data_IF_445035878814
#
_entry.id   IF_445035878814
#
_cell.length_a   1.000
_cell.length_b   1.000
_cell.length_c   1.000
_cell.angle_alpha   90.00
_cell.angle_beta   90.00
_cell.angle_gamma   90.00
#
_symmetry.space_group_name_H-M   'P 1'
#
loop_
_entity.id
_entity.type
_entity.pdbx_description
1 polymer ?
#
# COMPACT_ATOMS: atom_id res chain seq x y z
N UNK A 1 23.02 -16.68 10.01
CA UNK A 1 23.01 -15.10 10.69
C UNK A 1 22.32 -14.85 11.73
N UNK A 2 22.81 -14.50 13.19
CA UNK A 2 21.68 -13.90 13.91
C UNK A 2 21.75 -12.61 13.17
N UNK A 3 20.54 -11.91 13.12
CA UNK A 3 20.29 -10.88 12.54
C UNK A 3 19.58 -9.98 14.06
N UNK A 4 19.59 -8.63 14.22
CA UNK A 4 19.35 -7.75 15.15
C UNK A 4 18.85 -6.97 14.80
N UNK A 5 17.22 -6.86 14.92
CA UNK A 5 16.69 -6.06 13.86
C UNK A 5 15.78 -4.96 15.03
N UNK A 6 15.03 -4.73 14.38
CA UNK A 6 13.98 -3.68 15.10
C UNK A 6 12.42 -3.47 14.65
N UNK A 7 11.53 -3.85 15.63
CA UNK A 7 9.98 -3.93 15.06
C UNK A 7 9.58 -2.97 16.13
N UNK A 8 8.57 -2.65 15.89
CA UNK A 8 7.19 -1.73 16.49
C UNK A 8 6.10 -2.90 16.13
N UNK A 9 5.73 -3.09 17.69
CA UNK A 9 4.60 -4.49 17.91
C UNK A 9 3.52 -3.76 18.84
N UNK A 10 2.36 -4.74 19.08
CA UNK A 10 1.27 -4.17 19.90
C UNK A 10 1.98 -4.56 20.95
N UNK A 11 1.50 -3.48 22.28
CA UNK A 11 2.29 -4.37 23.54
C UNK A 11 1.65 -5.33 24.05
N UNK A 12 0.31 -5.85 23.95
CA UNK A 12 -0.38 -6.99 24.27
C UNK A 12 0.31 -8.21 23.52
N UNK A 13 0.87 -8.02 22.27
CA UNK A 13 1.79 -9.04 21.81
C UNK A 13 3.21 -9.44 22.50
N UNK A 14 3.52 -8.26 22.92
CA UNK A 14 5.02 -8.00 23.36
C UNK A 14 5.15 -8.97 24.50
N UNK A 15 6.42 -10.30 25.18
CA UNK A 15 7.10 -10.39 25.81
C UNK A 15 8.27 -10.64 25.33
N UNK A 16 9.44 -10.50 26.59
CA UNK A 16 11.16 -10.42 26.42
C UNK A 16 10.91 -12.35 26.38
N UNK A 17 11.90 -12.42 25.16
CA UNK A 17 11.92 -14.07 25.30
C UNK A 17 10.57 -14.85 24.50
N UNK A 18 9.80 -14.31 23.72
CA UNK A 18 9.04 -14.78 22.95
C UNK A 18 9.29 -15.01 21.62
N UNK A 19 9.19 -16.45 21.56
CA UNK A 19 9.50 -16.85 19.98
C UNK A 19 8.18 -16.49 18.98
N UNK A 20 8.13 -16.28 17.78
CA UNK A 20 7.35 -15.89 16.98
C UNK A 20 7.19 -16.55 15.93
N UNK A 21 6.68 -17.18 15.41
CA UNK A 21 6.68 -17.80 14.18
C UNK A 21 6.09 -16.69 13.02
N UNK A 22 6.70 -16.15 11.75
CA UNK A 22 6.40 -15.46 11.46
C UNK A 22 5.18 -16.17 10.40
N UNK A 23 5.16 -16.90 9.95
CA UNK A 23 4.10 -17.57 8.96
C UNK A 23 2.38 -17.29 9.73
N UNK A 24 2.69 -17.10 11.01
CA UNK A 24 1.42 -16.89 11.91
C UNK A 24 1.18 -15.26 12.00
N UNK A 25 2.36 -14.52 12.42
CA UNK A 25 2.35 -13.17 12.83
C UNK A 25 2.70 -12.57 11.51
N UNK A 26 2.03 -12.24 10.76
CA UNK A 26 2.48 -11.51 9.27
C UNK A 26 1.52 -10.17 8.99
N UNK A 27 2.36 -9.25 8.37
CA UNK A 27 1.26 -8.19 7.64
C UNK A 27 0.16 -8.29 7.18
N UNK A 28 0.24 -9.81 6.40
CA UNK A 28 -1.20 -10.17 5.74
C UNK A 28 -2.37 -10.71 6.60
N UNK A 29 -2.03 -10.45 8.22
CA UNK A 29 -3.54 -10.35 9.15
C UNK A 29 -4.28 -9.00 8.65
N UNK A 30 -3.15 -7.80 8.56
CA UNK A 30 -3.83 -6.72 8.17
C UNK A 30 -4.35 -6.69 6.99
N UNK A 31 -3.83 -7.35 5.75
CA UNK A 31 -4.19 -7.67 4.45
C UNK A 31 -5.44 -8.20 4.72
N UNK A 32 -5.44 -9.42 5.25
CA UNK A 32 -6.85 -10.47 5.48
C UNK A 32 -8.22 -9.79 5.61
N UNK A 33 -8.60 -8.72 6.04
CA UNK A 33 -9.61 -7.77 6.12
C UNK A 33 -10.19 -7.69 4.77
N UNK A 34 -9.47 -7.26 3.81
CA UNK A 34 -9.51 -7.01 2.32
C UNK A 34 -9.88 -7.95 1.58
N UNK A 35 -11.49 -7.45 1.34
CA UNK A 35 -12.77 -7.98 0.55
C UNK A 35 -12.20 -8.18 -0.96
N UNK A 36 -12.06 -9.61 -1.80
CA UNK A 36 -12.50 -9.66 -3.31
C UNK A 36 -12.87 -9.14 -3.99
N UNK A 37 -14.03 -8.06 -3.87
CA UNK A 37 -14.59 -6.81 -4.31
C UNK A 37 -13.80 -5.63 -4.50
N UNK A 38 -13.01 -5.56 -3.22
CA UNK A 38 -12.15 -4.16 -3.35
C UNK A 38 -10.40 -4.78 -3.91
N UNK A 39 -10.05 -6.17 -3.90
CA UNK A 39 -9.06 -6.27 -4.62
C UNK A 39 -9.43 -6.22 -6.48
N UNK A 40 -10.63 -6.54 -6.80
CA UNK A 40 -11.34 -6.36 -8.05
C UNK A 40 -11.01 -5.36 -8.63
N UNK A 41 -11.66 -3.93 -7.54
CA UNK A 41 -11.69 -2.80 -7.63
C UNK A 41 -10.26 -2.25 -8.07
N UNK A 42 -9.18 -2.33 -7.36
CA UNK A 42 -7.63 -2.07 -7.16
C UNK A 42 -7.16 -2.35 -8.58
N UNK A 43 -7.11 -3.75 -9.01
CA UNK A 43 -7.06 -4.71 -10.14
C UNK A 43 -7.35 -3.73 -11.34
N UNK A 44 -8.70 -3.14 -11.25
CA UNK A 44 -9.32 -2.68 -12.16
C UNK A 44 -8.78 -1.23 -12.54
N UNK A 45 -8.53 -0.51 -11.66
CA UNK A 45 -8.22 1.03 -11.45
C UNK A 45 -6.75 0.38 -12.42
N UNK A 46 -6.36 -0.35 -11.82
CA UNK A 46 -4.78 -0.43 -12.48
C UNK A 46 -4.30 -0.90 -13.28
N UNK A 47 -5.21 -1.34 -13.92
CA UNK A 47 -5.46 -1.76 -15.57
C UNK A 47 -5.70 -1.13 -16.13
N UNK A 48 -6.67 0.18 -16.21
CA UNK A 48 -7.41 1.16 -16.60
C UNK A 48 -5.88 1.89 -16.81
N UNK A 49 -5.57 2.67 -15.21
CA UNK A 49 -4.87 3.24 -15.68
C UNK A 49 -3.18 2.98 -16.60
N UNK A 50 -3.19 1.39 -16.28
CA UNK A 50 -1.86 1.21 -17.13
C UNK A 50 -2.47 1.57 -19.28
N UNK A 51 -3.16 0.65 -19.10
CA UNK A 51 -3.73 0.85 -20.44
C UNK A 51 -4.43 2.64 -21.13
N UNK A 52 -4.61 3.27 -20.40
CA UNK A 52 -4.93 4.73 -20.96
C UNK A 52 -3.56 5.35 -20.29
N UNK A 53 -2.50 5.37 -19.42
CA UNK A 53 -1.57 6.11 -19.06
C UNK A 53 -2.34 7.36 -18.07
N UNK A 54 -3.61 7.51 -17.94
CA UNK A 54 -3.88 8.16 -16.60
C UNK A 54 -3.30 7.82 -15.25
N UNK A 55 -3.33 9.30 -14.73
CA UNK A 55 -2.95 9.51 -13.52
C UNK A 55 -3.75 8.64 -12.81
N UNK A 56 -3.30 7.78 -11.25
CA UNK A 56 -4.10 6.71 -10.67
C UNK A 56 -4.86 7.43 -9.47
N UNK A 57 -4.72 9.46 -9.32
CA UNK A 57 -5.50 10.21 -8.71
C UNK A 57 -6.56 10.71 -9.35
N UNK A 58 -6.45 10.52 -10.64
CA UNK A 58 -7.90 10.87 -11.14
C UNK A 58 -8.99 9.88 -11.30
N UNK A 59 -8.66 8.10 -11.68
CA UNK A 59 -9.02 7.02 -11.29
C UNK A 59 -9.50 6.79 -9.98
N UNK A 60 -8.81 6.80 -8.76
CA UNK A 60 -9.56 7.47 -7.62
C UNK A 60 -10.36 8.14 -6.95
N UNK A 61 -10.59 9.40 -7.24
CA UNK A 61 -11.29 10.26 -7.70
C UNK A 61 -12.50 10.17 -8.25
N UNK A 62 -12.74 9.21 -9.14
CA UNK A 62 -13.77 9.31 -10.16
C UNK A 62 -14.66 8.14 -9.26
N UNK A 63 -13.60 6.97 -8.76
CA UNK A 63 -14.21 6.03 -7.51
C UNK A 63 -14.80 6.49 -6.81
N UNK A 64 -13.66 7.34 -5.64
CA UNK A 64 -14.25 8.17 -4.56
C UNK A 64 -15.69 8.92 -4.58
N UNK A 65 -15.52 9.81 -5.80
CA UNK A 65 -16.66 10.43 -6.61
C UNK A 65 -18.12 9.36 -6.44
N UNK A 66 -18.08 8.65 -7.31
CA UNK A 66 -19.00 7.48 -7.73
C UNK A 66 -19.41 7.30 -6.25
N UNK A 67 -18.79 6.71 -5.25
CA UNK A 67 -19.04 6.07 -3.84
C UNK A 67 -19.75 7.29 -3.19
N UNK A 68 -19.06 8.08 -3.18
CA UNK A 68 -19.65 9.32 -2.53
C UNK A 68 -20.72 10.43 -2.28
N UNK A 69 -21.00 10.93 -3.59
CA UNK A 69 -21.96 11.66 -4.68
C UNK A 69 -22.70 11.10 -5.65
N UNK A 70 -23.85 11.55 -6.34
CA UNK A 70 -24.56 11.47 -7.34
C UNK A 70 -22.97 11.89 -8.47
N UNK A 71 -22.76 10.96 -9.61
CA UNK A 71 -21.94 11.98 -10.30
C UNK A 71 -22.76 12.96 -11.04
N UNK A 72 -21.65 14.19 -12.11
CA UNK A 72 -23.04 14.91 -12.29
C UNK A 72 -23.75 14.52 -13.81
N UNK A 73 -24.90 14.85 -13.88
CA UNK A 73 -25.95 14.47 -14.56
C UNK A 73 -25.25 14.46 -15.90
N UNK A 74 -24.15 14.80 -16.36
CA UNK A 74 -23.36 14.90 -17.97
C UNK A 74 -22.62 13.54 -17.84
N UNK A 75 -21.84 13.72 -16.57
CA UNK A 75 -20.92 12.15 -16.90
C UNK A 75 -21.85 11.28 -16.76
N UNK A 76 -23.46 11.06 -15.64
CA UNK A 76 -23.84 9.91 -15.86
C UNK A 76 -24.39 9.70 -16.90
N UNK A 77 -25.05 10.72 -17.92
CA UNK A 77 -25.83 10.43 -19.06
C UNK A 77 -24.52 9.65 -20.02
N UNK A 78 -23.69 10.29 -19.83
CA UNK A 78 -22.68 9.43 -20.71
C UNK A 78 -22.46 7.98 -20.91
N UNK A 79 -22.18 8.15 -19.31
CA UNK A 79 -21.84 6.69 -18.99
C UNK A 79 -23.20 5.58 -19.22
N UNK A 80 -24.27 5.86 -19.48
CA UNK A 80 -26.03 5.55 -19.49
C UNK A 80 -26.18 5.19 -21.27
N UNK A 81 -25.46 6.08 -21.94
CA UNK A 81 -25.67 6.34 -23.21
C UNK A 81 -25.19 5.41 -24.37
N UNK A 82 -25.14 4.98 -25.54
CA UNK A 82 -24.66 3.92 -26.44
C UNK A 82 -22.94 4.47 -27.44
N UNK A 83 -22.95 5.78 -26.27
CA UNK A 83 -21.35 6.50 -27.11
C UNK A 83 -20.65 6.16 -26.54
N UNK A 84 -19.57 5.38 -27.05
CA UNK A 84 -18.72 4.86 -26.00
C UNK A 84 -17.10 5.83 -26.71
N UNK A 85 -17.24 6.93 -27.13
CA UNK A 85 -16.52 8.26 -27.23
C UNK A 85 -15.68 8.45 -26.05
N UNK A 86 -14.66 8.74 -26.00
CA UNK A 86 -13.75 8.87 -24.97
C UNK A 86 -13.88 10.11 -24.19
N UNK A 87 -14.06 9.99 -22.63
CA UNK A 87 -14.30 11.95 -21.77
C UNK A 87 -13.09 12.15 -21.48
N UNK A 88 -12.68 13.28 -21.63
CA UNK A 88 -12.22 13.78 -20.68
C UNK A 88 -12.89 14.10 -18.72
N UNK A 89 -12.03 13.69 -18.17
CA UNK A 89 -12.30 13.27 -16.60
C UNK A 89 -12.91 14.73 -16.07
N UNK A 90 -11.40 15.79 -16.54
CA UNK A 90 -11.48 16.76 -15.91
C UNK A 90 -12.82 17.68 -16.34
N UNK A 91 -13.59 17.68 -16.85
CA UNK A 91 -14.61 18.08 -17.55
C UNK A 91 -15.55 17.88 -16.60
N UNK A 92 -15.74 16.81 -15.30
CA UNK A 92 -16.57 16.42 -14.56
C UNK A 92 -16.13 16.43 -12.87
N UNK A 93 -14.83 16.31 -12.71
CA UNK A 93 -14.42 16.30 -11.49
C UNK A 93 -13.71 17.06 -11.62
N UNK A 94 -13.90 18.07 -10.23
CA UNK A 94 -13.27 19.41 -9.84
C UNK A 94 -11.69 18.67 -9.60
N UNK A 95 -10.59 19.63 -9.82
CA UNK A 95 -9.84 19.68 -9.11
C UNK A 95 -8.32 18.38 -9.60
N UNK A 96 -9.11 17.83 -10.55
CA UNK A 96 -8.13 17.09 -11.80
C UNK A 96 -7.00 17.88 -12.83
N UNK A 97 -6.06 17.89 -12.19
CA UNK A 97 -4.65 18.09 -13.09
C UNK A 97 -4.32 17.53 -14.40
N UNK A 98 -4.62 18.58 -15.39
CA UNK A 98 -4.41 18.09 -17.04
C UNK A 98 -5.63 17.11 -17.60
N UNK A 99 -5.07 17.11 -18.82
CA UNK A 99 -6.46 16.60 -20.10
C UNK A 99 -6.37 14.76 -19.51
N UNK A 100 -7.32 14.15 -19.08
CA UNK A 100 -7.36 12.53 -18.71
C UNK A 100 -8.57 12.39 -19.54
N UNK A 101 -8.31 12.33 -20.63
CA UNK A 101 -8.46 10.77 -21.94
C UNK A 101 -9.12 9.41 -21.76
N UNK A 102 -10.04 8.96 -21.22
CA UNK A 102 -10.53 7.76 -20.58
C UNK A 102 -12.01 7.33 -21.60
N UNK A 103 -11.76 6.41 -21.89
CA UNK A 103 -13.00 5.63 -22.97
C UNK A 103 -14.10 5.17 -21.96
N UNK A 104 -15.28 5.24 -22.32
CA UNK A 104 -16.28 5.38 -21.79
C UNK A 104 -16.26 3.73 -21.25
N UNK A 105 -16.44 2.74 -21.66
CA UNK A 105 -16.03 1.27 -21.65
C UNK A 105 -15.19 0.86 -20.49
N UNK A 106 -14.03 1.57 -20.09
CA UNK A 106 -13.06 1.44 -18.74
C UNK A 106 -13.64 2.57 -17.28
N UNK A 107 -14.33 3.84 -17.54
CA UNK A 107 -15.33 4.01 -17.11
C UNK A 107 -15.92 3.38 -16.46
N UNK A 108 -17.27 2.63 -17.22
CA UNK A 108 -18.29 1.82 -17.04
C UNK A 108 -17.75 0.25 -16.03
N UNK A 109 -16.54 -0.01 -16.44
CA UNK A 109 -16.15 -1.21 -15.97
C UNK A 109 -15.63 -0.85 -14.50
N UNK A 110 -14.84 0.49 -14.15
CA UNK A 110 -14.62 0.78 -12.93
C UNK A 110 -15.42 1.12 -12.22
N UNK A 111 -17.03 1.91 -12.54
CA UNK A 111 -17.85 1.85 -12.26
C UNK A 111 -18.56 0.89 -11.30
N UNK A 112 -18.82 0.06 -12.35
CA UNK A 112 -19.46 -1.54 -11.86
C UNK A 112 -18.48 -2.12 -10.35
N UNK A 113 -17.08 -2.20 -10.65
CA UNK A 113 -16.21 -2.70 -9.46
C UNK A 113 -16.47 -1.44 -8.12
N UNK A 114 -16.59 -0.12 -8.76
CA UNK A 114 -16.83 0.57 -7.05
C UNK A 114 -18.05 0.45 -6.49
N UNK A 115 -19.13 0.08 -7.26
CA UNK A 115 -20.49 -0.26 -6.88
C UNK A 115 -20.21 -1.53 -5.97
N UNK A 116 -19.43 -2.87 -6.37
CA UNK A 116 -19.70 -3.81 -5.69
C UNK A 116 -18.78 -3.55 -4.42
N UNK A 117 -17.86 -2.06 -3.93
CA UNK A 117 -16.92 -2.15 -3.10
C UNK A 117 -17.25 -0.65 -2.39
N UNK A 118 -18.78 -0.42 -2.45
CA UNK A 118 -18.99 0.92 -2.05
C UNK A 118 -19.03 1.84 -0.72
N UNK A 119 -18.50 0.38 0.21
CA UNK A 119 -18.03 0.52 1.59
C UNK A 119 -16.43 1.35 2.01
N UNK A 120 -15.75 0.78 0.39
CA UNK A 120 -14.47 0.70 1.09
C UNK A 120 -13.52 2.16 1.10
N UNK A 121 -13.97 3.12 -0.06
CA UNK A 121 -13.31 4.67 0.35
C UNK A 121 -14.31 5.52 1.23
N UNK A 122 -16.06 5.17 0.76
CA UNK A 122 -16.66 6.16 1.87
C UNK A 122 -17.79 5.71 3.13
N UNK A 123 -16.45 5.67 4.01
CA UNK A 123 -17.28 5.38 5.82
C UNK A 123 -16.24 5.78 6.49
N UNK A 124 -16.44 6.87 7.26
CA UNK A 124 -15.44 6.73 8.71
C UNK A 124 -13.97 6.76 8.73
N UNK A 125 -13.67 7.20 7.70
CA UNK A 125 -12.17 7.72 7.29
C UNK A 125 -11.39 6.40 6.64
N UNK A 126 -12.34 5.06 6.49
CA UNK A 126 -11.26 4.36 5.91
C UNK A 126 -10.20 3.87 4.52
N UNK A 127 -10.08 5.95 3.73
CA UNK A 127 -9.30 5.94 2.15
C UNK A 127 -8.10 5.41 2.79
N UNK A 128 -7.14 5.61 4.24
CA UNK A 128 -6.25 5.55 4.78
C UNK A 128 -6.02 3.74 4.05
N UNK A 129 -6.60 3.24 4.73
CA UNK A 129 -7.04 1.90 4.58
C UNK A 129 -6.94 1.18 3.00
N UNK A 130 -7.81 1.55 2.49
CA UNK A 130 -7.87 1.59 1.09
C UNK A 130 -6.56 2.14 0.30
N UNK A 131 -6.21 2.87 0.62
CA UNK A 131 -4.94 3.53 0.04
C UNK A 131 -3.73 2.19 0.04
N UNK A 132 -3.85 1.85 1.45
CA UNK A 132 -2.83 0.62 2.13
C UNK A 132 -3.20 -0.68 0.85
N UNK A 133 -4.46 -1.20 0.99
CA UNK A 133 -4.67 -2.00 0.15
C UNK A 133 -4.49 -2.32 -0.95
N UNK A 134 -4.39 -0.59 -2.05
CA UNK A 134 -4.35 -0.25 -3.30
C UNK A 134 -2.86 -0.63 -3.72
N UNK A 135 -1.78 0.33 -2.65
CA UNK A 135 -0.42 -0.10 -2.71
C UNK A 135 0.01 -1.67 -2.77
N UNK A 136 -0.40 -2.10 -1.42
CA UNK A 136 -0.07 -3.35 -1.47
C UNK A 136 -0.61 -4.28 -2.85
N UNK A 137 -1.72 -3.85 -3.44
CA UNK A 137 -2.00 -4.71 -4.95
C UNK A 137 -1.08 -4.35 -5.49
N UNK A 138 -0.61 -3.25 -5.71
CA UNK A 138 0.36 -2.84 -7.06
C UNK A 138 1.66 -3.19 -6.94
N UNK A 139 2.29 -3.00 -5.81
CA UNK A 139 3.58 -3.89 -5.51
C UNK A 139 3.70 -4.88 -5.78
N UNK A 140 2.53 -6.47 -4.76
CA UNK A 140 2.92 -6.96 -5.67
C UNK A 140 2.02 -7.69 -6.85
N UNK A 141 1.96 -6.98 -7.84
CA UNK A 141 1.42 -6.77 -9.49
C UNK A 141 2.43 -7.11 -9.89
N UNK A 142 3.55 -6.14 -9.64
CA UNK A 142 4.94 -5.67 -10.18
C UNK A 142 5.65 -6.92 -9.29
N UNK A 143 5.52 -6.98 -8.41
CA UNK A 143 6.58 -8.46 -7.63
C UNK A 143 6.34 -9.56 -8.83
N UNK A 144 5.01 -9.69 -8.82
CA UNK A 144 4.81 -11.03 -9.71
C UNK A 144 5.08 -10.89 -10.96
N UNK A 145 5.09 -9.94 -11.30
CA UNK A 145 5.49 -9.92 -12.66
C UNK A 145 7.34 -9.67 -13.74
N UNK A 146 7.86 -9.36 -12.49
CA UNK A 146 9.41 -9.16 -13.07
C UNK A 146 10.29 -9.61 -11.49
N UNK A 147 9.61 -9.87 -10.39
CA UNK A 147 10.49 -10.34 -8.78
C UNK A 147 9.92 -11.66 -8.32
N UNK A 148 9.34 -12.43 -9.37
CA UNK A 148 9.40 -13.61 -8.51
C UNK A 148 10.17 -14.36 -7.59
N UNK A 149 11.52 -13.90 -7.44
CA UNK A 149 12.31 -14.59 -6.25
C UNK A 149 12.02 -13.39 -5.04
N UNK A 150 11.43 -12.22 -5.05
CA UNK A 150 11.32 -11.42 -4.19
C UNK A 150 10.02 -12.20 -2.68
N UNK A 151 9.94 -12.41 -1.59
CA UNK A 151 8.91 -12.26 -1.42
C UNK A 151 7.88 -11.64 -1.03
N UNK A 152 6.64 -11.70 -1.35
CA UNK A 152 5.07 -11.23 -1.42
C UNK A 152 5.01 -10.51 0.22
N UNK A 153 4.94 -9.51 0.31
CA UNK A 153 5.37 -8.00 1.37
C UNK A 153 4.08 -8.76 2.17
N UNK A 154 2.57 -9.40 2.11
CA UNK A 154 1.55 -10.11 2.20
C UNK A 154 1.63 -10.87 3.49
N UNK A 155 3.12 -11.93 3.19
CA UNK A 155 3.18 -12.85 4.14
C UNK A 155 4.69 -12.83 4.84
N UNK A 156 5.31 -11.78 4.49
CA UNK A 156 6.42 -11.73 6.09
C UNK A 156 6.16 -10.33 7.15
N UNK A 157 7.25 -10.59 8.01
CA UNK A 157 7.18 -10.05 8.99
C UNK A 157 8.25 -8.91 8.84
N UNK A 158 7.35 -7.45 8.84
CA UNK A 158 8.80 -6.80 8.63
C UNK A 158 9.26 -6.24 9.58
N UNK A 159 10.74 -5.97 9.79
CA UNK A 159 11.35 -5.29 10.50
C UNK A 159 12.63 -4.29 10.17
N UNK A 160 13.04 -3.53 10.86
CA UNK A 160 13.94 -3.04 10.43
C UNK A 160 15.47 -2.79 11.00
N UNK A 161 16.53 -2.18 9.84
CA UNK A 161 17.58 -2.88 10.62
C UNK A 161 18.77 -2.09 11.56
N UNK A 162 18.11 -0.70 11.13
CA UNK A 162 18.48 0.43 11.57
C UNK A 162 18.16 1.25 13.23
N UNK A 163 17.80 1.32 14.21
CA UNK A 163 17.48 1.63 15.28
C UNK A 163 17.73 3.71 15.26
N UNK A 164 18.77 4.01 14.49
CA UNK A 164 18.72 5.50 14.27
C UNK A 164 17.76 5.83 12.90
N UNK A 165 17.97 5.27 11.92
CA UNK A 165 16.85 5.54 10.79
C UNK A 165 15.05 5.06 11.33
N UNK A 166 15.09 4.07 12.49
CA UNK A 166 13.89 3.73 12.76
C UNK A 166 13.25 4.85 13.60
N UNK A 167 14.03 5.26 14.57
CA UNK A 167 14.07 6.44 15.58
C UNK A 167 13.66 8.03 14.82
N UNK A 168 14.36 8.14 13.59
CA UNK A 168 13.71 8.92 13.14
C UNK A 168 12.65 8.86 12.09
N UNK A 169 11.84 7.79 11.49
CA UNK A 169 10.69 7.35 10.85
C UNK A 169 9.97 7.53 11.90
N UNK A 170 10.27 7.15 13.26
CA UNK A 170 9.18 7.13 14.17
C UNK A 170 8.53 8.46 14.52
N UNK A 171 9.66 9.30 14.43
CA UNK A 171 9.09 10.65 15.29
C UNK A 171 8.13 11.53 14.01
N UNK A 172 8.61 11.49 13.00
CA UNK A 172 7.87 12.06 11.40
C UNK A 172 6.35 11.07 11.39
N UNK A 173 6.50 9.91 11.82
CA UNK A 173 4.72 9.16 11.46
C UNK A 173 4.17 8.63 12.44
N UNK A 174 4.55 8.77 13.37
CA UNK A 174 3.85 7.79 14.76
C UNK A 174 3.53 8.74 15.93
N UNK A 175 3.51 10.11 15.24
CA UNK A 175 3.63 11.48 16.75
C UNK A 175 1.90 11.12 17.20
N UNK A 176 1.44 10.74 18.48
CA UNK A 176 0.13 10.90 18.94
C UNK A 176 -0.36 9.38 19.08
N UNK A 177 0.25 8.49 19.17
CA UNK A 177 -0.20 6.78 19.16
C UNK A 177 0.60 5.82 19.61
N UNK A 178 0.89 6.13 20.92
CA UNK A 178 2.25 5.14 21.56
C UNK A 178 1.70 4.62 22.39
N UNK A 179 0.04 4.50 23.27
CA UNK A 179 -0.06 3.63 23.98
C UNK A 179 -0.20 2.27 23.94
N UNK A 180 -0.64 1.75 22.59
CA UNK A 180 -0.53 0.60 22.21
C UNK A 180 0.13 -0.16 21.57
N UNK A 181 1.36 0.40 21.50
CA UNK A 181 2.50 0.08 20.11
C UNK A 181 3.75 0.45 21.14
N UNK A 182 5.04 -0.69 21.11
CA UNK A 182 6.02 -0.69 21.31
C UNK A 182 7.08 -0.47 20.51
N UNK A 183 8.24 -0.51 20.71
CA UNK A 183 9.86 -1.00 19.95
C UNK A 183 10.68 -1.46 20.92
N UNK A 184 10.72 -3.14 20.31
CA UNK A 184 11.76 -3.85 20.90
C UNK A 184 12.57 -3.79 19.56
N UNK A 185 13.62 -4.67 20.19
CA UNK A 185 14.82 -5.53 19.78
C UNK A 185 13.90 -6.68 19.24
N UNK A 186 14.45 -7.56 17.79
CA UNK A 186 14.08 -8.84 17.52
C UNK A 186 15.14 -9.41 17.12
N UNK A 187 15.54 -10.73 17.42
CA UNK A 187 16.96 -11.43 17.15
C UNK A 187 15.89 -12.76 16.19
N UNK A 188 16.47 -13.13 14.93
CA UNK A 188 16.01 -14.28 14.27
C UNK A 188 16.59 -14.99 14.65
N UNK A 189 15.93 -16.28 14.81
CA UNK A 189 16.10 -17.68 15.56
C UNK A 189 16.61 -18.67 13.98
N UNK A 190 14.97 -18.04 13.21
CA UNK A 190 15.36 -19.41 12.05
C UNK A 190 15.22 -18.50 10.62
N UNK A 191 15.33 -18.51 9.78
CA UNK A 191 15.06 -17.46 8.36
C UNK A 191 15.31 -18.53 7.25
N UNK A 192 14.44 -18.43 7.00
CA UNK A 192 13.63 -19.03 5.41
C UNK A 192 13.93 -17.68 4.06
N UNK A 193 13.52 -16.88 4.69
CA UNK A 193 13.89 -15.92 3.70
C UNK A 193 14.11 -14.73 4.69
N UNK A 194 14.80 -13.57 4.02
CA UNK A 194 15.22 -12.18 4.71
C UNK A 194 15.79 -11.44 3.49
N UNK A 195 14.62 -10.09 2.56
CA UNK A 195 14.88 -9.85 1.84
C UNK A 195 14.87 -8.27 2.73
N UNK A 196 16.22 -7.62 2.04
CA UNK A 196 16.18 -5.87 2.36
C UNK A 196 16.04 -5.40 1.20
N UNK A 197 14.88 -4.03 1.82
CA UNK A 197 14.26 -3.03 0.63
C UNK A 197 14.47 -1.55 1.61
N UNK A 198 14.24 -0.78 0.52
CA UNK A 198 14.48 0.93 1.15
C UNK A 198 12.95 0.87 1.24
N UNK A 199 12.05 1.34 2.47
CA UNK A 199 11.25 2.02 2.60
C UNK A 199 11.20 3.04 2.20
N UNK A 200 11.82 4.37 2.55
CA UNK A 200 11.97 5.32 1.75
C UNK A 200 11.55 5.75 -0.08
N UNK A 201 12.00 4.24 -0.63
CA UNK A 201 11.75 4.40 -2.18
C UNK A 201 10.09 4.30 -1.65
N UNK A 202 9.56 3.42 -1.21
CA UNK A 202 8.08 2.71 -1.09
C UNK A 202 7.13 3.95 -0.36
N UNK A 203 7.56 5.07 0.68
CA UNK A 203 6.72 5.83 0.59
C UNK A 203 7.05 6.93 0.02
N UNK A 204 7.76 7.44 -1.12
CA UNK A 204 7.52 8.15 -2.42
C UNK A 204 6.87 7.97 -3.32
N UNK A 205 6.19 6.91 -3.61
CA UNK A 205 5.41 6.69 -4.45
C UNK A 205 4.06 7.22 -4.14
N UNK A 206 3.64 7.75 -4.79
CA UNK A 206 2.23 8.71 -4.73
C UNK A 206 1.44 8.67 -6.05
N UNK A 207 -0.01 8.64 -5.38
CA UNK A 207 -1.12 8.83 -6.41
C UNK A 207 -1.01 10.01 -7.86
N UNK A 208 -0.59 10.61 -7.37
CA UNK A 208 0.02 11.85 -8.53
C UNK A 208 0.42 11.01 -10.07
N UNK A 209 1.25 9.73 -9.76
CA UNK A 209 1.85 9.27 -10.68
C UNK A 209 1.04 8.72 -11.74
N UNK A 210 1.58 8.32 -12.33
CA UNK A 210 0.63 7.42 -13.63
C UNK A 210 1.44 6.07 -13.38
N UNK A 211 0.30 4.69 -13.66
CA UNK A 211 0.82 3.84 -13.51
C UNK A 211 2.63 3.52 -14.17
N UNK A 212 3.35 4.04 -15.07
CA UNK A 212 4.36 4.09 -15.86
C UNK A 212 5.04 4.57 -14.94
N UNK A 213 5.05 5.40 -13.95
CA UNK A 213 6.27 6.19 -13.61
C UNK A 213 6.47 5.64 -11.55
N UNK A 214 4.68 5.65 -11.34
CA UNK A 214 4.84 4.49 -10.16
C UNK A 214 5.41 2.96 -10.26
N UNK A 215 4.71 1.94 -11.15
CA UNK A 215 5.60 0.88 -11.21
C UNK A 215 7.14 1.08 -11.48
N UNK A 216 7.92 2.11 -12.31
CA UNK A 216 8.81 1.56 -12.38
C UNK A 216 9.92 2.19 -10.59
N UNK A 217 8.89 3.14 -10.05
CA UNK A 217 9.80 3.32 -8.45
C UNK A 217 9.82 2.08 -7.69
N UNK A 218 8.36 1.46 -7.91
CA UNK A 218 7.87 0.13 -7.24
C UNK A 218 9.06 -0.80 -7.81
N UNK A 219 9.71 -1.22 -8.80
CA UNK A 219 10.99 -1.75 -9.44
C UNK A 219 11.82 -1.66 -8.70
N UNK A 220 11.84 -0.59 -8.30
CA UNK A 220 13.50 -0.31 -7.48
C UNK A 220 13.54 -0.70 -6.10
N UNK A 221 12.72 -0.56 -5.25
CA UNK A 221 11.78 -1.19 -4.07
C UNK A 221 12.76 -2.67 -4.53
N UNK A 222 11.74 -3.13 -5.52
CA UNK A 222 12.32 -4.70 -5.54
C UNK A 222 13.66 -5.00 -6.14
N UNK A 223 14.65 -3.89 -6.87
CA UNK A 223 15.49 -4.46 -7.08
C UNK A 223 16.07 -4.00 -5.88
N UNK A 224 16.14 -3.57 -4.48
CA UNK A 224 16.78 -3.14 -3.86
C UNK A 224 17.77 -2.38 -3.45
N UNK A 225 17.52 -1.58 -4.47
CA UNK A 225 18.11 0.11 -4.74
C UNK A 225 17.66 0.75 -3.53
N UNK A 226 18.81 1.99 -3.48
CA UNK A 226 18.85 2.92 -1.98
C UNK A 226 18.44 4.26 -2.72
N UNK A 227 17.58 5.08 -1.68
CA UNK A 227 17.67 6.50 -1.63
C UNK A 227 18.64 7.20 -1.21
N UNK A 228 18.57 8.40 -0.93
CA UNK A 228 19.60 8.84 -0.20
C UNK A 228 19.80 8.77 1.25
N UNK A 229 18.53 8.82 1.99
CA UNK A 229 18.30 8.75 3.05
C UNK A 229 17.51 7.19 3.42
N UNK A 230 18.24 6.03 3.23
CA UNK A 230 17.36 4.47 3.15
C UNK A 230 17.03 4.60 4.70
N UNK A 231 15.24 3.98 4.51
CA UNK A 231 14.91 3.50 5.60
C UNK A 231 15.12 1.64 5.18
N UNK A 232 16.16 1.05 5.62
CA UNK A 232 15.88 -0.30 5.61
C UNK A 232 14.98 -1.26 6.57
N UNK A 233 13.90 -1.31 5.57
CA UNK A 233 13.03 -2.42 6.12
C UNK A 233 13.79 -4.03 5.82
N UNK A 234 13.12 -4.92 6.27
CA UNK A 234 13.76 -6.25 5.81
C UNK A 234 12.26 -7.21 5.89
N UNK A 235 11.87 -7.84 4.90
CA UNK A 235 10.32 -8.60 4.49
C UNK A 235 11.33 -10.38 4.72
N UNK A 236 11.05 -10.58 6.73
CA UNK A 236 11.42 -11.22 6.67
C UNK A 236 10.21 -12.95 7.18
N UNK A 237 10.92 -13.67 6.74
CA UNK A 237 9.98 -15.47 6.78
C UNK A 237 10.72 -16.02 7.90
N UNK A 238 10.25 -16.99 8.81
CA UNK A 238 10.89 -17.75 9.40
C UNK A 238 10.81 -17.67 11.18
N UNK A 239 11.58 -17.66 11.77
CA UNK A 239 11.26 -17.86 13.46
C UNK A 239 11.97 -16.33 14.35
N UNK A 240 11.51 -15.77 15.36
CA UNK A 240 12.55 -14.53 15.28
C UNK A 240 12.01 -14.47 17.34
N UNK A 241 13.00 -13.99 18.25
CA UNK A 241 12.71 -14.25 19.20
C UNK A 241 12.70 -12.16 19.71
N UNK A 242 11.64 -11.79 21.04
CA UNK A 242 11.80 -10.79 21.37
C UNK A 242 12.48 -10.42 22.43
N UNK A 243 13.24 -9.33 22.09
CA UNK A 243 14.52 -8.58 22.53
C UNK A 243 13.74 -7.59 23.42
N UNK A 244 14.90 -6.94 24.31
CA UNK A 244 14.15 -5.80 24.83
C UNK A 244 13.59 -4.88 24.80
N UNK A 245 12.91 -4.01 25.06
CA UNK A 245 12.10 -2.50 24.87
C UNK A 245 13.27 -1.65 24.24
N UNK A 246 13.01 -0.97 23.25
CA UNK A 246 13.84 0.65 22.78
C UNK A 246 12.98 1.86 23.01
N UNK A 247 13.32 3.06 23.67
CA UNK A 247 12.68 4.03 23.76
C UNK A 247 13.28 4.78 22.62
N UNK A 248 12.36 5.15 21.91
CA UNK A 248 12.92 5.78 20.32
C UNK A 248 12.71 7.18 20.19
N UNK A 249 12.28 7.94 21.80
CA UNK A 249 12.23 9.35 21.86
C UNK A 249 10.83 10.05 21.22
N UNK A 250 9.68 9.14 21.36
CA UNK A 250 8.40 9.24 20.84
C UNK A 250 7.41 8.90 21.69
N UNK A 251 7.71 8.99 22.69
CA UNK A 251 6.95 8.37 24.11
C UNK A 251 6.27 9.58 24.74
#
# INVERSE_FOLDING_TARGET
>A
MSGKFVKKIRREYYTIGKEIDTDVYNYGLILSEMIPAERMLFEGLLNIAEMTGAVLDTLWRFVAAFQERPLPSALAARLLSEDMSPVDLSDYILDLDGITIIDVKSLRALRTLAFRSRQLLVGGGRDHVAKAYFWECFYERVRGDGFPYAPSRSTCFFVFSDVAATAAYAQKHYTGSSHDYLFCHVEATASRTSFSADMAILDDVTLKETFASAAEQIRRYWRQERSEEPLMEVLFQGKVCLGERIRLGVD
#
